data_IF_927773738465
#
_entry.id   IF_927773738465
#
_cell.length_a   1.000
_cell.length_b   1.000
_cell.length_c   1.000
_cell.angle_alpha   90.00
_cell.angle_beta   90.00
_cell.angle_gamma   90.00
#
_symmetry.space_group_name_H-M   'P 1'
#
loop_
_entity.id
_entity.type
_entity.pdbx_description
1 polymer ?
#
# COMPACT_ATOMS: atom_id res chain seq x y z
N UNK A 1 -23.40 59.97 3.27
CA UNK A 1 -22.59 59.56 4.65
C UNK A 1 -23.42 58.56 5.26
N UNK A 2 -24.93 58.58 5.27
CA UNK A 2 -25.49 57.59 5.75
C UNK A 2 -25.62 55.92 4.84
N UNK A 3 -25.68 56.26 3.70
CA UNK A 3 -25.88 55.48 2.62
C UNK A 3 -24.31 54.61 2.52
N UNK A 4 -22.96 54.83 2.69
CA UNK A 4 -22.59 54.26 2.87
C UNK A 4 -21.74 53.26 3.97
N UNK A 5 -22.50 53.65 5.25
CA UNK A 5 -22.78 53.20 6.68
C UNK A 5 -23.98 52.15 6.73
N UNK A 6 -24.82 52.16 5.45
CA UNK A 6 -25.58 51.24 5.35
C UNK A 6 -25.18 49.80 4.60
N UNK A 7 -24.31 50.47 3.78
CA UNK A 7 -23.94 49.49 2.62
C UNK A 7 -23.03 48.40 3.77
N UNK A 8 -21.86 49.12 4.06
CA UNK A 8 -20.90 48.46 5.21
C UNK A 8 -21.53 47.45 6.35
N UNK A 9 -22.56 48.14 6.81
CA UNK A 9 -23.08 47.49 7.90
C UNK A 9 -24.07 45.87 7.03
N UNK A 10 -24.41 46.00 5.45
CA UNK A 10 -25.17 44.68 4.84
C UNK A 10 -23.82 43.85 4.81
N UNK A 11 -22.93 44.55 4.29
CA UNK A 11 -21.46 44.02 4.18
C UNK A 11 -21.38 42.95 5.35
N UNK A 12 -20.75 43.46 6.65
CA UNK A 12 -20.42 43.09 7.88
C UNK A 12 -21.33 41.45 7.93
N UNK A 13 -22.53 41.87 7.94
CA UNK A 13 -23.80 41.11 8.56
C UNK A 13 -23.88 39.66 7.28
N UNK A 14 -23.69 39.59 6.08
CA UNK A 14 -23.66 38.61 5.41
C UNK A 14 -21.95 38.10 5.38
N UNK A 15 -21.01 38.43 5.41
CA UNK A 15 -20.02 37.86 5.91
C UNK A 15 -19.85 37.40 7.50
N UNK A 16 -20.64 37.75 8.48
CA UNK A 16 -20.60 37.42 9.68
C UNK A 16 -21.64 36.27 9.68
N UNK A 17 -22.55 35.56 8.57
CA UNK A 17 -22.99 34.83 8.34
C UNK A 17 -22.81 34.07 7.52
N UNK A 18 -21.80 34.44 6.55
CA UNK A 18 -21.02 32.78 6.10
C UNK A 18 -20.27 32.68 6.80
N UNK A 19 -19.56 33.19 7.52
CA UNK A 19 -18.42 32.73 8.69
C UNK A 19 -18.93 31.75 9.83
N UNK A 20 -20.51 31.89 9.93
CA UNK A 20 -20.77 31.83 11.17
C UNK A 20 -21.63 30.39 10.67
N UNK A 21 -21.92 30.30 8.72
CA UNK A 21 -22.68 29.31 8.55
C UNK A 21 -20.88 28.30 8.23
N UNK A 22 -20.36 28.83 7.94
CA UNK A 22 -18.69 27.90 7.65
C UNK A 22 -18.73 27.52 8.66
N UNK A 23 -18.60 28.04 10.33
CA UNK A 23 -18.04 27.78 11.29
C UNK A 23 -19.20 26.30 12.22
N UNK A 24 -20.36 26.34 11.79
CA UNK A 24 -21.44 25.22 11.81
C UNK A 24 -21.18 24.26 10.80
N UNK A 25 -20.57 24.44 9.91
CA UNK A 25 -20.14 23.62 8.80
C UNK A 25 -18.93 23.13 9.75
N UNK A 26 -17.91 23.47 10.46
CA UNK A 26 -16.81 22.86 11.66
C UNK A 26 -17.49 22.14 12.32
N UNK A 27 -17.21 21.16 12.29
CA UNK A 27 -17.71 20.36 13.44
C UNK A 27 -16.68 20.16 14.41
N UNK A 28 -16.92 20.71 15.78
CA UNK A 28 -15.93 20.60 16.84
C UNK A 28 -15.73 19.53 16.62
N UNK A 29 -13.56 19.87 17.04
CA UNK A 29 -12.81 18.38 17.27
C UNK A 29 -12.96 17.33 18.33
N UNK A 30 -13.93 17.87 19.47
CA UNK A 30 -14.07 17.14 20.52
C UNK A 30 -15.28 15.93 19.89
N UNK A 31 -16.13 16.66 19.55
CA UNK A 31 -17.65 15.63 18.72
C UNK A 31 -16.85 14.74 17.49
N UNK A 32 -16.01 15.13 16.53
CA UNK A 32 -15.58 14.87 15.34
C UNK A 32 -14.90 13.21 16.47
N UNK A 33 -14.13 13.59 17.42
CA UNK A 33 -13.32 12.52 17.57
C UNK A 33 -14.19 11.17 17.84
N UNK A 34 -15.02 11.63 19.22
CA UNK A 34 -16.18 10.74 19.98
C UNK A 34 -17.09 10.09 18.40
N UNK A 35 -17.74 11.13 17.20
CA UNK A 35 -18.18 10.36 16.70
C UNK A 35 -17.37 9.09 15.09
N UNK A 36 -16.26 9.61 15.69
CA UNK A 36 -15.36 8.44 14.53
C UNK A 36 -15.44 7.21 15.63
N UNK A 37 -14.99 7.82 17.12
CA UNK A 37 -14.75 6.15 17.64
C UNK A 37 -16.25 5.71 17.83
N UNK A 38 -17.00 5.97 17.85
CA UNK A 38 -18.33 5.56 17.56
C UNK A 38 -18.58 4.92 16.49
N UNK A 39 -18.70 5.25 14.92
CA UNK A 39 -18.58 4.94 13.25
C UNK A 39 -17.73 3.29 13.52
N UNK A 40 -16.57 3.32 13.80
CA UNK A 40 -15.06 2.56 14.26
C UNK A 40 -15.63 1.39 15.39
N UNK A 41 -16.35 1.81 16.25
CA UNK A 41 -16.64 1.10 17.12
C UNK A 41 -18.29 -0.31 16.76
N UNK A 42 -18.76 1.05 16.08
CA UNK A 42 -20.04 0.04 15.61
C UNK A 42 -19.94 -1.04 13.89
N UNK A 43 -18.98 -0.27 13.11
CA UNK A 43 -18.65 -1.08 11.85
C UNK A 43 -17.88 -2.30 12.26
N UNK A 44 -16.60 -2.25 13.40
CA UNK A 44 -16.11 -3.29 13.71
C UNK A 44 -17.21 -4.64 14.37
N UNK A 45 -17.98 -4.08 15.75
CA UNK A 45 -18.56 -5.27 16.03
C UNK A 45 -19.83 -5.89 15.01
N UNK A 46 -20.11 -5.17 14.29
CA UNK A 46 -21.14 -5.57 12.61
C UNK A 46 -19.84 -6.54 11.92
N UNK A 47 -19.12 -6.39 11.89
CA UNK A 47 -18.46 -7.36 10.97
C UNK A 47 -18.44 -8.51 11.60
N UNK A 48 -17.72 -8.33 12.82
CA UNK A 48 -16.94 -9.49 14.23
C UNK A 48 -18.52 -10.52 14.07
N UNK A 49 -19.59 -9.83 13.95
CA UNK A 49 -20.65 -10.61 13.76
C UNK A 49 -21.17 -10.97 13.17
N UNK A 50 -20.52 -10.66 11.43
CA UNK A 50 -20.82 -11.08 10.44
C UNK A 50 -22.40 -10.50 9.78
N UNK A 51 -22.51 -9.24 10.39
CA UNK A 51 -23.92 -8.40 9.96
C UNK A 51 -23.61 -7.13 9.19
N UNK A 52 -24.91 -7.07 8.66
CA UNK A 52 -25.11 -5.75 7.53
C UNK A 52 -24.93 -4.76 8.70
N UNK A 53 -23.57 -3.81 8.54
CA UNK A 53 -23.37 -2.34 8.86
C UNK A 53 -24.73 -1.73 8.20
N UNK A 54 -25.85 -0.98 8.86
CA UNK A 54 -26.88 -0.33 8.99
C UNK A 54 -26.88 1.21 9.33
N UNK A 55 -25.80 1.37 9.84
CA UNK A 55 -25.56 3.53 9.66
C UNK A 55 -25.84 4.08 8.78
N UNK A 56 -26.83 5.21 9.14
CA UNK A 56 -27.63 6.30 8.19
C UNK A 56 -26.78 7.55 9.22
N UNK A 57 -26.55 8.48 8.12
CA UNK A 57 -25.95 10.02 8.71
C UNK A 57 -26.29 10.96 7.47
N UNK A 58 -26.77 11.69 8.01
CA UNK A 58 -27.05 13.39 7.35
C UNK A 58 -25.93 14.53 7.87
N UNK A 59 -25.80 15.03 6.41
CA UNK A 59 -24.64 16.29 6.30
C UNK A 59 -23.49 15.77 5.99
N UNK A 60 -23.11 16.42 5.01
CA UNK A 60 -21.73 15.86 4.23
C UNK A 60 -20.27 16.04 4.98
N UNK A 61 -20.74 16.52 5.71
CA UNK A 61 -19.30 16.30 7.09
C UNK A 61 -18.89 14.99 7.68
N UNK A 62 -20.42 14.35 8.35
CA UNK A 62 -21.25 13.21 9.05
C UNK A 62 -20.45 12.37 7.79
N UNK A 63 -21.01 12.19 6.74
CA UNK A 63 -20.81 11.53 6.01
C UNK A 63 -19.30 11.12 5.12
N UNK A 64 -18.41 12.49 5.08
CA UNK A 64 -17.04 12.02 5.09
C UNK A 64 -16.32 11.14 6.46
N UNK A 65 -17.13 11.63 7.79
CA UNK A 65 -16.46 10.84 8.89
C UNK A 65 -16.39 9.53 8.50
N UNK A 66 -17.87 9.24 8.22
CA UNK A 66 -18.29 7.73 8.38
C UNK A 66 -17.42 6.86 7.07
N UNK A 67 -17.40 7.57 6.13
CA UNK A 67 -16.24 7.23 5.20
C UNK A 67 -14.68 7.32 5.34
N UNK A 68 -14.05 8.02 6.45
CA UNK A 68 -12.96 7.62 6.77
C UNK A 68 -12.73 6.49 8.27
N UNK A 69 -14.28 6.63 9.00
CA UNK A 69 -13.95 5.39 9.75
C UNK A 69 -14.29 3.98 8.73
N UNK A 70 -15.09 3.76 7.61
CA UNK A 70 -14.66 2.56 7.13
C UNK A 70 -13.65 2.55 5.97
N UNK A 71 -12.99 3.63 6.13
CA UNK A 71 -11.11 3.13 5.41
C UNK A 71 -10.33 2.99 6.72
N UNK A 72 -10.61 3.28 7.70
CA UNK A 72 -10.10 2.70 8.64
C UNK A 72 -9.92 1.39 8.98
N UNK A 73 -11.41 0.84 9.45
CA UNK A 73 -11.59 -0.68 9.63
C UNK A 73 -10.84 -1.13 8.33
N UNK A 74 -11.45 -1.06 7.48
CA UNK A 74 -10.98 -2.04 6.34
C UNK A 74 -9.32 -1.94 6.24
N UNK A 75 -8.86 -0.86 6.09
CA UNK A 75 -7.42 -0.48 6.19
C UNK A 75 -6.86 -1.93 7.01
N UNK A 76 -7.01 -2.08 8.19
CA UNK A 76 -6.56 -2.53 9.59
C UNK A 76 -7.35 -4.24 9.89
N UNK A 77 -8.08 -4.12 9.31
CA UNK A 77 -8.92 -5.41 8.80
C UNK A 77 -8.45 -6.40 8.03
N UNK A 78 -8.32 -7.78 8.23
CA UNK A 78 -8.40 -8.59 7.47
C UNK A 78 -9.29 -9.79 6.98
N UNK A 79 -9.15 -10.18 5.75
CA UNK A 79 -10.72 -10.84 5.27
C UNK A 79 -11.56 -10.18 5.10
N UNK A 80 -11.76 -9.21 5.48
CA UNK A 80 -12.80 -8.01 5.69
C UNK A 80 -14.37 -8.54 4.70
N UNK A 81 -15.19 -9.00 4.75
CA UNK A 81 -16.31 -9.00 3.57
C UNK A 81 -16.97 -7.49 3.17
N UNK A 82 -16.96 -6.80 2.39
CA UNK A 82 -17.28 -5.72 2.30
C UNK A 82 -18.61 -5.34 1.63
N UNK A 83 -19.18 -7.00 1.67
CA UNK A 83 -20.65 -7.21 0.88
C UNK A 83 -21.42 -6.24 2.25
N UNK A 84 -20.82 -6.46 3.52
CA UNK A 84 -21.89 -5.98 4.70
C UNK A 84 -21.50 -4.61 4.83
N UNK A 85 -20.81 -3.87 4.27
CA UNK A 85 -21.34 -2.24 3.77
C UNK A 85 -22.18 -2.05 3.13
N UNK A 86 -22.09 -2.50 2.65
CA UNK A 86 -23.77 -2.00 0.79
C UNK A 86 -24.57 -1.43 1.49
N UNK A 87 -25.42 -1.77 2.20
CA UNK A 87 -26.39 -0.98 2.58
C UNK A 87 -26.42 0.53 3.38
N UNK A 88 -25.29 0.41 4.35
CA UNK A 88 -24.85 2.07 4.83
C UNK A 88 -24.10 2.48 3.62
N UNK A 89 -23.42 1.99 2.61
CA UNK A 89 -22.92 2.81 1.65
C UNK A 89 -23.63 3.62 0.37
N UNK A 90 -25.04 2.66 0.12
CA UNK A 90 -26.18 3.01 -0.41
C UNK A 90 -27.03 4.15 0.14
N UNK A 91 -27.28 3.99 0.92
CA UNK A 91 -28.15 4.54 2.05
C UNK A 91 -27.45 6.20 2.37
N UNK A 92 -26.11 6.31 2.27
CA UNK A 92 -25.50 7.20 2.51
C UNK A 92 -25.13 7.94 1.24
N UNK A 93 -25.27 7.60 0.21
CA UNK A 93 -24.72 8.14 -1.02
C UNK A 93 -23.38 8.01 -1.31
N UNK A 94 -22.25 7.05 -0.32
CA UNK A 94 -20.93 7.46 -0.13
C UNK A 94 -19.99 7.37 -1.47
N UNK A 95 -20.47 6.06 -2.33
CA UNK A 95 -20.17 6.15 -3.65
C UNK A 95 -20.71 7.36 -4.13
N UNK A 96 -21.11 7.98 -4.45
CA UNK A 96 -21.70 9.61 -5.35
C UNK A 96 -20.61 10.39 -4.87
N UNK A 97 -20.38 10.72 -3.73
CA UNK A 97 -19.58 11.59 -2.86
C UNK A 97 -18.23 11.02 -3.44
N UNK A 98 -17.89 10.07 -2.78
CA UNK A 98 -16.58 9.51 -2.72
C UNK A 98 -15.61 9.58 -4.93
N UNK A 99 -16.92 9.64 -5.82
CA UNK A 99 -16.40 9.83 -7.30
C UNK A 99 -16.43 10.98 -7.33
N UNK A 100 -17.39 12.20 -6.71
CA UNK A 100 -17.94 13.43 -7.66
C UNK A 100 -15.98 14.20 -6.42
N UNK A 101 -15.88 13.59 -5.69
CA UNK A 101 -14.52 14.32 -4.81
C UNK A 101 -13.08 14.11 -5.68
N UNK A 102 -13.09 12.71 -6.08
CA UNK A 102 -12.26 12.06 -7.23
C UNK A 102 -12.39 13.17 -8.39
N UNK A 103 -13.05 13.58 -8.67
CA UNK A 103 -12.96 14.30 -10.05
C UNK A 103 -12.77 15.66 -10.06
N UNK A 104 -13.48 16.49 -9.05
CA UNK A 104 -13.01 17.68 -8.36
C UNK A 104 -11.84 18.12 -7.64
N UNK A 105 -10.87 17.08 -7.16
CA UNK A 105 -9.86 17.38 -6.15
C UNK A 105 -8.26 17.13 -7.33
N UNK A 106 -7.34 17.42 -7.08
CA UNK A 106 -5.95 17.06 -7.39
C UNK A 106 -5.31 16.60 -6.57
N UNK A 107 -4.02 16.15 -7.26
CA UNK A 107 -2.82 15.62 -6.48
C UNK A 107 -3.05 14.75 -4.85
N UNK A 108 -2.19 14.60 -3.80
CA UNK A 108 -2.26 14.50 -2.43
C UNK A 108 -4.30 14.10 -2.00
N UNK A 109 -4.47 14.85 -2.25
CA UNK A 109 -6.12 15.31 -1.79
C UNK A 109 -7.01 14.09 -3.28
N UNK A 110 -6.90 14.15 -3.85
CA UNK A 110 -7.26 13.04 -4.95
C UNK A 110 -6.81 11.65 -4.88
N UNK A 111 -5.58 11.51 -4.08
CA UNK A 111 -5.35 10.15 -3.82
C UNK A 111 -5.49 9.95 -2.75
N UNK A 112 -5.89 10.59 -1.54
CA UNK A 112 -6.95 10.43 -0.77
C UNK A 112 -8.15 9.65 -0.94
N UNK A 113 -8.66 10.25 -1.74
CA UNK A 113 -10.38 9.97 -2.17
C UNK A 113 -10.11 8.61 -2.49
N UNK A 114 -9.13 8.51 -3.80
CA UNK A 114 -9.11 7.22 -4.44
C UNK A 114 -8.80 6.11 -3.34
N UNK A 115 -8.02 6.39 -2.58
CA UNK A 115 -8.04 5.32 -1.41
C UNK A 115 -9.06 4.45 -0.35
N UNK A 116 -10.22 5.71 -0.26
CA UNK A 116 -11.14 5.80 0.49
C UNK A 116 -12.09 4.76 -0.53
N UNK A 117 -12.00 5.22 -2.11
CA UNK A 117 -12.56 3.94 -2.49
C UNK A 117 -12.66 2.71 -2.71
N UNK A 118 -11.27 2.96 -2.43
CA UNK A 118 -10.67 1.32 -2.80
C UNK A 118 -11.04 0.54 -1.22
N UNK A 119 -11.74 1.16 -0.34
CA UNK A 119 -12.48 0.35 0.86
C UNK A 119 -13.86 0.20 0.74
N UNK A 120 -14.93 0.65 -0.24
CA UNK A 120 -15.97 0.79 -0.39
C UNK A 120 -16.28 -0.48 -1.67
N UNK A 121 -17.80 -0.78 -1.05
CA UNK A 121 -17.85 -2.23 -2.08
C UNK A 121 -18.96 -1.10 -3.16
N UNK A 122 -17.91 -0.56 -4.36
CA UNK A 122 -18.05 0.02 -5.45
C UNK A 122 -19.01 -0.80 -6.46
N UNK A 123 -19.75 -0.08 -7.31
CA UNK A 123 -20.18 -0.65 -8.33
C UNK A 123 -19.31 -0.86 -9.22
N UNK A 124 -19.44 -2.08 -10.16
CA UNK A 124 -18.33 -2.49 -11.23
C UNK A 124 -18.24 -0.97 -12.47
N UNK A 125 -19.29 -0.24 -12.35
CA UNK A 125 -19.12 0.83 -13.23
C UNK A 125 -18.53 1.84 -13.15
N UNK A 126 -18.63 2.03 -11.79
CA UNK A 126 -17.73 3.44 -11.01
C UNK A 126 -16.23 3.14 -10.83
N UNK A 127 -16.40 2.06 -10.59
CA UNK A 127 -14.56 1.23 -10.65
C UNK A 127 -13.94 1.44 -11.74
N UNK A 128 -14.67 1.42 -13.13
CA UNK A 128 -13.98 1.63 -14.40
C UNK A 128 -14.05 2.89 -14.52
N UNK A 129 -14.23 4.05 -14.20
CA UNK A 129 -14.31 5.23 -14.13
C UNK A 129 -12.77 5.86 -13.05
N UNK A 130 -12.44 4.75 -12.49
CA UNK A 130 -11.24 4.58 -11.84
C UNK A 130 -9.32 4.59 -12.74
N UNK A 131 -10.31 4.13 -14.07
CA UNK A 131 -8.68 3.34 -14.54
C UNK A 131 -7.95 4.73 -15.17
N UNK A 132 -8.55 5.81 -15.74
CA UNK A 132 -7.73 6.95 -15.71
C UNK A 132 -6.86 7.13 -14.69
N UNK A 133 -7.20 7.77 -13.60
CA UNK A 133 -6.05 7.92 -12.68
C UNK A 133 -5.07 6.66 -12.73
N UNK A 134 -5.27 5.36 -12.75
CA UNK A 134 -4.15 4.80 -12.52
C UNK A 134 -3.02 4.65 -14.07
N UNK A 135 -3.32 5.25 -15.09
CA UNK A 135 -2.91 6.21 -15.69
C UNK A 135 -1.99 7.76 -15.62
N UNK A 136 -2.13 8.50 -14.30
CA UNK A 136 -1.54 9.58 -13.59
C UNK A 136 -0.50 9.70 -14.15
N UNK A 137 0.39 10.77 -14.08
CA UNK A 137 1.82 11.08 -14.09
C UNK A 137 1.89 11.21 -12.52
N UNK A 138 0.77 11.74 -11.76
CA UNK A 138 1.36 11.78 -10.47
C UNK A 138 1.07 10.05 -9.73
N UNK A 139 2.76 10.18 -9.14
CA UNK A 139 2.79 9.08 -8.37
C UNK A 139 2.17 8.23 -7.65
N UNK A 140 1.45 9.25 -6.80
CA UNK A 140 0.60 8.82 -5.38
C UNK A 140 -0.51 8.66 -5.95
N UNK A 141 -1.46 9.45 -6.77
CA UNK A 141 -2.78 9.76 -7.08
C UNK A 141 -2.84 7.86 -8.20
N UNK A 142 -1.79 7.67 -9.25
CA UNK A 142 -1.35 6.63 -9.86
C UNK A 142 -1.67 5.36 -9.15
N UNK A 143 -0.87 5.22 -7.63
CA UNK A 143 -0.89 4.25 -6.77
C UNK A 143 -1.94 4.12 -6.31
N UNK A 144 -2.57 5.14 -5.58
CA UNK A 144 -4.01 4.79 -4.98
C UNK A 144 -5.06 4.73 -5.84
N UNK A 145 -5.28 4.82 -7.20
CA UNK A 145 -6.18 4.24 -8.31
C UNK A 145 -6.11 3.14 -8.60
N UNK A 146 -4.54 2.77 -8.66
CA UNK A 146 -4.43 0.91 -8.77
C UNK A 146 -4.88 0.41 -7.29
N UNK A 147 -4.74 0.71 -6.38
CA UNK A 147 -4.84 -0.14 -4.99
C UNK A 147 -6.90 -0.19 -4.74
N UNK A 148 -7.19 0.99 -5.45
CA UNK A 148 -8.89 1.36 -5.25
C UNK A 148 -8.94 0.07 -6.47
N UNK A 149 -8.63 -0.39 -7.75
CA UNK A 149 -9.23 -0.88 -8.63
C UNK A 149 -8.58 -2.47 -8.29
N UNK A 150 -7.64 -2.46 -7.61
CA UNK A 150 -7.09 -4.05 -7.04
C UNK A 150 -8.36 -4.45 -5.80
N UNK A 151 -8.39 -3.97 -5.10
CA UNK A 151 -9.46 -3.94 -4.22
C UNK A 151 -10.89 -4.12 -5.01
N UNK A 152 -11.41 -3.21 -6.00
CA UNK A 152 -12.58 -3.73 -6.20
C UNK A 152 -13.14 -4.43 -6.91
N UNK A 153 -11.60 -5.01 -7.77
CA UNK A 153 -11.57 -6.14 -8.61
C UNK A 153 -10.51 -7.02 -8.07
N UNK A 154 -10.93 -7.77 -7.60
CA UNK A 154 -9.30 -9.12 -6.96
C UNK A 154 -9.57 -9.74 -7.77
N UNK A 155 -10.42 -10.50 -8.63
CA UNK A 155 -10.13 -11.40 -9.62
C UNK A 155 -10.07 -11.10 -11.14
N UNK A 156 -9.62 -10.11 -11.16
CA UNK A 156 -9.10 -9.31 -12.28
C UNK A 156 -7.33 -8.61 -12.07
N UNK A 157 -7.04 -8.84 -10.79
CA UNK A 157 -5.77 -8.11 -10.33
C UNK A 157 -4.59 -8.71 -11.31
N UNK A 158 -4.19 -9.65 -11.40
CA UNK A 158 -3.23 -9.93 -12.26
C UNK A 158 -3.20 -9.59 -13.33
N UNK A 159 -4.34 -9.48 -14.36
CA UNK A 159 -4.50 -8.84 -15.27
C UNK A 159 -4.27 -7.51 -15.39
N UNK A 160 -4.85 -6.76 -14.80
CA UNK A 160 -4.77 -5.03 -14.11
C UNK A 160 -3.43 -4.54 -13.80
N UNK A 161 -2.88 -5.89 -13.59
CA UNK A 161 -0.62 -5.08 -12.79
C UNK A 161 0.22 -6.08 -14.09
N UNK A 162 -1.03 -6.57 -14.81
CA UNK A 162 0.15 -7.15 -16.26
C UNK A 162 -0.39 -5.90 -16.97
N UNK A 163 -1.14 -5.13 -17.27
CA UNK A 163 -1.44 -4.09 -18.34
C UNK A 163 -0.21 -2.98 -18.14
N UNK A 164 -0.36 -2.52 -17.35
CA UNK A 164 0.02 -1.23 -16.56
C UNK A 164 1.58 -1.23 -17.76
N UNK A 165 1.59 -0.01 -18.11
CA UNK A 165 2.58 1.06 -18.68
C UNK A 165 3.97 1.56 -18.09
N UNK A 166 3.73 1.23 -17.29
CA UNK A 166 4.40 1.41 -16.31
C UNK A 166 5.24 0.67 -15.16
N UNK A 167 6.86 0.71 -14.74
CA UNK A 167 6.94 -0.28 -13.57
C UNK A 167 6.76 -0.13 -12.46
N UNK A 168 6.12 -0.99 -11.30
CA UNK A 168 5.89 -0.75 -10.47
C UNK A 168 7.12 -0.57 -9.23
N UNK A 169 7.21 0.07 -8.44
CA UNK A 169 8.19 0.86 -7.94
C UNK A 169 8.11 0.09 -6.53
N UNK A 170 8.93 -0.02 -5.51
CA UNK A 170 8.92 -0.58 -4.42
C UNK A 170 7.82 -0.37 -3.63
N UNK A 171 7.44 1.12 -3.61
CA UNK A 171 6.61 1.55 -2.99
C UNK A 171 5.07 1.07 -3.27
N UNK A 172 4.92 0.80 -4.32
CA UNK A 172 3.95 0.46 -5.15
C UNK A 172 3.51 -0.90 -4.87
N UNK A 173 4.43 -1.96 -4.89
CA UNK A 173 4.53 -3.01 -4.20
C UNK A 173 4.07 -3.45 -2.80
N UNK A 174 5.00 -2.64 -2.32
CA UNK A 174 4.85 -2.59 -0.26
C UNK A 174 3.51 -2.50 -0.29
N UNK A 175 2.56 -1.85 -1.04
CA UNK A 175 1.22 -1.59 -1.04
C UNK A 175 0.16 -2.76 -1.49
N UNK A 176 0.71 -3.18 -2.80
CA UNK A 176 0.03 -4.28 -3.27
C UNK A 176 0.15 -5.70 -2.00
N UNK A 177 1.38 -5.82 -1.85
CA UNK A 177 1.62 -6.97 -0.88
C UNK A 177 0.60 -6.44 0.62
N UNK A 178 0.53 -5.34 0.61
CA UNK A 178 -0.26 -5.27 2.13
C UNK A 178 -1.65 -5.11 1.54
N UNK A 179 -2.13 -5.36 0.21
CA UNK A 179 -3.96 -5.68 0.13
C UNK A 179 -3.83 -7.71 0.53
N UNK A 180 -2.41 -8.40 -0.32
CA UNK A 180 -2.24 -9.18 -0.24
C UNK A 180 -2.44 -9.89 1.36
N UNK A 181 -1.88 -9.54 2.38
CA UNK A 181 -1.81 -10.13 3.61
C UNK A 181 -3.12 -9.17 3.91
N UNK A 182 -3.75 -8.93 3.90
CA UNK A 182 -5.23 -8.69 4.19
C UNK A 182 -6.12 -9.48 3.61
N UNK A 183 -5.63 -10.53 2.53
CA UNK A 183 -6.69 -11.58 2.20
C UNK A 183 -7.66 -10.91 1.16
N UNK A 184 -7.42 -9.85 0.55
CA UNK A 184 -7.97 -9.16 -0.79
C UNK A 184 -8.33 -10.27 -1.83
N UNK A 185 -6.53 -9.83 -2.02
CA UNK A 185 -5.88 -10.73 -3.36
C UNK A 185 -5.79 -12.38 -3.44
N UNK A 186 -6.45 -12.90 -4.32
CA UNK A 186 -6.65 -14.14 -4.50
C UNK A 186 -5.14 -15.00 -5.40
N UNK A 187 -4.11 -14.74 -5.03
CA UNK A 187 -2.58 -14.65 -5.59
C UNK A 187 -2.13 -16.31 -5.19
N UNK A 188 -1.30 -16.98 -6.08
CA UNK A 188 -0.48 -17.83 -6.21
C UNK A 188 0.38 -16.84 -6.72
N UNK A 189 1.87 -17.37 -5.99
CA UNK A 189 3.38 -17.05 -6.26
C UNK A 189 3.79 -17.15 -7.13
N UNK A 190 3.98 -18.99 -7.84
CA UNK A 190 4.39 -19.12 -8.98
C UNK A 190 4.12 -18.78 -10.35
N UNK A 191 2.95 -18.88 -10.66
CA UNK A 191 2.99 -18.27 -12.28
C UNK A 191 3.10 -16.71 -12.09
N UNK A 192 3.28 -16.11 -11.05
CA UNK A 192 3.83 -14.75 -11.10
C UNK A 192 5.11 -14.97 -10.82
N UNK A 193 6.27 -15.28 -10.60
CA UNK A 193 7.47 -15.75 -10.82
C UNK A 193 8.32 -16.48 -11.86
N UNK A 194 7.20 -16.87 -12.73
CA UNK A 194 7.45 -17.53 -14.12
C UNK A 194 6.96 -16.57 -15.40
N UNK A 195 6.35 -15.60 -15.10
CA UNK A 195 5.67 -14.73 -15.87
C UNK A 195 6.10 -13.79 -17.06
N UNK A 196 6.38 -13.13 -18.14
CA UNK A 196 7.12 -12.82 -19.10
C UNK A 196 7.26 -11.11 -18.16
N UNK A 197 6.17 -11.02 -17.98
CA UNK A 197 5.75 -9.23 -17.20
C UNK A 197 6.05 -9.24 -16.11
N UNK A 198 7.58 -7.84 -16.61
CA UNK A 198 8.30 -7.23 -15.37
C UNK A 198 7.52 -6.99 -13.99
N UNK A 199 6.30 -6.62 -14.21
CA UNK A 199 5.64 -6.48 -13.00
C UNK A 199 4.98 -7.06 -11.98
N UNK A 200 4.48 -8.08 -12.91
CA UNK A 200 3.91 -9.34 -12.42
C UNK A 200 5.16 -10.63 -11.60
N UNK A 201 6.35 -10.38 -12.00
CA UNK A 201 7.83 -11.18 -11.67
C UNK A 201 8.09 -10.43 -10.52
N UNK A 202 8.19 -9.17 -10.32
CA UNK A 202 8.56 -8.68 -9.14
C UNK A 202 6.69 -8.47 -7.59
N UNK A 203 6.26 -8.53 -8.09
CA UNK A 203 4.91 -8.84 -7.10
C UNK A 203 5.26 -10.44 -6.56
N UNK A 204 5.44 -11.52 -7.30
CA UNK A 204 6.08 -12.91 -7.24
C UNK A 204 6.64 -12.32 -6.22
N UNK A 205 7.97 -12.48 -6.64
CA UNK A 205 9.17 -12.00 -6.06
C UNK A 205 8.98 -11.21 -4.37
N UNK A 206 8.27 -10.02 -4.42
CA UNK A 206 7.71 -9.67 -2.94
C UNK A 206 6.84 -10.19 -1.83
N UNK A 207 5.91 -11.28 -2.78
CA UNK A 207 5.05 -12.31 -2.32
C UNK A 207 6.08 -13.54 -1.59
N UNK A 208 6.76 -13.71 -2.15
CA UNK A 208 7.89 -14.48 -1.59
C UNK A 208 8.57 -14.22 -0.27
N UNK A 209 9.09 -13.35 -0.69
CA UNK A 209 9.66 -12.75 0.60
C UNK A 209 9.32 -12.08 1.67
N UNK A 210 7.82 -11.35 1.41
CA UNK A 210 6.69 -10.73 2.40
C UNK A 210 6.49 -12.43 3.04
N UNK A 211 5.98 -13.21 2.80
CA UNK A 211 5.43 -14.26 3.27
C UNK A 211 6.28 -15.37 3.52
N UNK A 212 7.80 -15.02 3.73
CA UNK A 212 8.85 -16.75 3.71
C UNK A 212 8.79 -17.56 2.93
N UNK A 213 8.30 -17.75 1.73
CA UNK A 213 8.04 -18.82 1.23
C UNK A 213 9.25 -19.97 0.62
N UNK A 214 9.91 -20.84 1.84
CA UNK A 214 10.98 -21.13 0.94
C UNK A 214 10.96 -22.57 0.17
N UNK A 215 9.95 -23.07 -0.23
CA UNK A 215 9.82 -23.95 -1.36
C UNK A 215 10.05 -22.95 -2.72
N UNK A 216 9.67 -21.69 -2.83
CA UNK A 216 10.47 -21.19 -3.86
C UNK A 216 11.87 -20.73 -4.06
N UNK A 217 12.72 -21.42 -2.81
CA UNK A 217 14.18 -21.50 -3.04
C UNK A 217 15.00 -22.10 -4.54
N UNK A 218 14.53 -23.16 -5.03
CA UNK A 218 15.19 -23.80 -6.45
C UNK A 218 14.43 -22.72 -7.74
N UNK A 219 13.97 -22.24 -7.49
CA UNK A 219 12.75 -21.29 -8.71
C UNK A 219 13.33 -20.12 -8.13
N UNK A 220 13.97 -19.68 -7.21
CA UNK A 220 14.61 -18.30 -7.38
C UNK A 220 16.23 -18.52 -7.51
N UNK A 221 16.93 -19.49 -6.91
CA UNK A 221 18.23 -20.00 -7.54
C UNK A 221 18.40 -19.96 -9.05
N UNK A 222 17.24 -20.50 -10.02
CA UNK A 222 17.15 -20.46 -11.34
C UNK A 222 17.06 -19.66 -12.05
N UNK A 223 15.89 -18.56 -11.21
CA UNK A 223 15.94 -17.06 -11.54
C UNK A 223 17.08 -16.39 -11.28
N UNK A 224 17.75 -16.59 -10.48
CA UNK A 224 19.51 -15.75 -10.47
C UNK A 224 19.95 -16.01 -11.39
N UNK A 225 20.41 -17.27 -11.80
CA UNK A 225 21.15 -17.90 -12.77
C UNK A 225 20.95 -17.26 -13.76
N UNK A 226 19.73 -17.70 -14.59
CA UNK A 226 19.22 -17.56 -15.91
C UNK A 226 18.69 -15.85 -16.33
N UNK A 227 18.56 -15.74 -15.31
CA UNK A 227 18.09 -13.88 -15.54
C UNK A 227 18.66 -12.58 -16.45
N UNK A 228 19.08 -12.27 -17.35
CA UNK A 228 19.52 -11.52 -18.54
C UNK A 228 19.00 -10.19 -17.57
N UNK A 229 18.19 -9.83 -17.07
CA UNK A 229 17.97 -8.82 -16.76
C UNK A 229 18.14 -7.90 -15.13
N UNK A 230 19.46 -7.40 -14.95
CA UNK A 230 20.39 -6.90 -13.44
C UNK A 230 19.68 -6.44 -12.41
N UNK A 231 18.00 -5.79 -13.18
CA UNK A 231 17.62 -5.20 -11.54
C UNK A 231 17.11 -6.79 -11.07
N UNK A 232 16.49 -7.65 -12.34
CA UNK A 232 15.85 -9.37 -11.29
C UNK A 232 16.89 -9.95 -10.81
N UNK A 233 17.46 -9.76 -11.14
CA UNK A 233 18.92 -10.81 -10.20
C UNK A 233 19.02 -10.56 -9.30
N UNK A 234 19.12 -8.93 -8.78
CA UNK A 234 19.35 -8.32 -7.38
C UNK A 234 18.23 -8.24 -6.95
N UNK A 235 16.93 -8.27 -7.27
CA UNK A 235 15.52 -8.94 -6.48
C UNK A 235 15.31 -10.34 -5.93
N UNK A 236 16.07 -10.84 -6.82
CA UNK A 236 15.81 -11.89 -6.40
C UNK A 236 16.96 -12.83 -5.85
N UNK A 237 18.33 -12.11 -5.89
CA UNK A 237 18.81 -12.11 -4.59
C UNK A 237 18.87 -11.86 -3.35
N UNK A 238 18.06 -10.50 -2.97
CA UNK A 238 17.77 -9.75 -1.99
C UNK A 238 16.49 -10.88 -1.61
N UNK A 239 15.76 -11.49 -2.09
CA UNK A 239 14.57 -12.82 -2.15
C UNK A 239 15.83 -13.78 -1.40
N UNK A 240 16.28 -14.75 -1.93
CA UNK A 240 16.76 -15.73 -1.43
C UNK A 240 17.36 -15.13 -0.15
N UNK A 241 17.95 -14.19 -0.30
CA UNK A 241 18.98 -13.22 1.05
C UNK A 241 17.96 -13.46 2.39
N UNK A 242 16.63 -13.04 2.17
CA UNK A 242 15.40 -12.65 3.22
C UNK A 242 14.94 -13.79 3.57
N UNK A 243 14.88 -15.06 2.40
CA UNK A 243 14.74 -16.12 3.08
C UNK A 243 15.78 -17.76 3.81
N UNK A 244 17.29 -16.69 4.17
CA UNK A 244 17.86 -17.44 4.42
C UNK A 244 18.64 -18.31 3.64
N UNK A 245 18.31 -18.53 2.63
CA UNK A 245 19.11 -18.98 1.46
C UNK A 245 20.61 -19.31 1.55
N UNK A 246 21.51 -20.63 1.43
CA UNK A 246 22.81 -20.58 1.37
C UNK A 246 23.51 -20.58 0.02
N UNK A 247 23.78 -18.98 -0.33
CA UNK A 247 24.14 -17.86 -1.44
C UNK A 247 25.70 -18.72 -2.00
N UNK A 248 26.88 -19.75 -1.31
CA UNK A 248 27.85 -20.00 -1.57
C UNK A 248 27.56 -20.78 -2.55
N UNK A 249 26.79 -21.52 -3.48
CA UNK A 249 26.53 -21.93 -4.50
C UNK A 249 27.57 -21.90 -5.92
N UNK A 250 28.37 -22.61 -6.16
CA UNK A 250 29.17 -21.74 -7.33
C UNK A 250 28.73 -21.36 -8.59
N UNK A 251 27.49 -21.51 -9.21
CA UNK A 251 26.62 -20.91 -9.75
C UNK A 251 26.02 -19.37 -9.14
N UNK A 252 25.91 -18.88 -8.15
CA UNK A 252 25.12 -18.17 -7.69
C UNK A 252 26.37 -16.89 -6.61
N UNK A 253 27.57 -17.80 -6.34
CA UNK A 253 28.73 -16.93 -6.40
C UNK A 253 28.94 -15.91 -7.78
N UNK A 254 29.21 -16.93 -8.42
CA UNK A 254 29.42 -16.06 -10.13
C UNK A 254 28.49 -15.39 -10.18
N UNK A 255 27.29 -15.44 -10.08
CA UNK A 255 26.61 -14.60 -10.53
C UNK A 255 26.81 -13.31 -9.58
N UNK A 256 27.09 -13.12 -8.37
CA UNK A 256 27.26 -12.34 -7.42
C UNK A 256 28.06 -11.98 -7.84
N UNK A 257 29.69 -11.97 -7.97
CA UNK A 257 30.79 -11.41 -8.92
C UNK A 257 30.77 -10.90 -9.99
N UNK A 258 29.35 -10.67 -10.97
CA UNK A 258 29.03 -10.01 -12.19
C UNK A 258 28.45 -8.75 -11.75
N UNK A 259 28.35 -8.59 -10.40
CA UNK A 259 27.74 -7.11 -9.76
C UNK A 259 28.22 -6.24 -9.75
N UNK A 260 28.20 -4.50 -10.07
CA UNK A 260 29.45 -4.02 -9.80
C UNK A 260 29.61 -3.95 -8.44
N UNK A 261 30.73 -2.83 -7.96
CA UNK A 261 31.43 -2.95 -6.90
C UNK A 261 30.09 -2.41 -5.99
N UNK A 262 29.52 -1.31 -6.31
CA UNK A 262 28.13 -0.56 -5.72
C UNK A 262 26.93 -1.83 -4.92
N UNK A 263 26.58 -2.48 -5.93
CA UNK A 263 25.32 -3.15 -5.74
C UNK A 263 26.17 -4.83 -5.06
N UNK A 264 27.15 -5.25 -5.15
CA UNK A 264 28.08 -5.73 -4.09
C UNK A 264 27.59 -5.24 -2.60
N UNK A 265 28.23 -3.98 -2.29
CA UNK A 265 28.35 -3.27 -1.12
C UNK A 265 26.89 -3.31 -0.56
N UNK A 266 26.31 -2.88 -1.39
CA UNK A 266 24.87 -2.59 -0.94
C UNK A 266 23.96 -4.43 -0.55
N UNK A 267 24.64 -5.28 -1.38
CA UNK A 267 24.04 -6.81 -1.17
C UNK A 267 24.81 -7.32 0.37
N UNK A 268 25.99 -7.17 0.42
CA UNK A 268 26.72 -7.11 1.56
C UNK A 268 26.03 -6.87 3.01
N UNK A 269 25.80 -5.50 2.54
CA UNK A 269 25.21 -4.98 3.80
C UNK A 269 24.11 -5.29 3.88
N UNK A 270 22.74 -5.54 3.24
CA UNK A 270 21.50 -6.43 3.32
C UNK A 270 21.84 -7.98 3.72
N UNK A 271 22.60 -8.43 3.21
CA UNK A 271 23.14 -9.88 3.86
C UNK A 271 23.55 -9.56 5.76
N UNK A 272 24.33 -8.64 5.94
CA UNK A 272 24.49 -8.24 7.37
C UNK A 272 23.72 -8.17 8.17
N UNK A 273 22.11 -7.28 7.66
CA UNK A 273 20.79 -7.10 8.79
C UNK A 273 20.34 -8.48 8.18
N UNK A 274 20.43 -8.89 7.18
CA UNK A 274 19.81 -10.39 6.96
C UNK A 274 19.90 -11.91 8.69
N UNK A 275 21.32 -11.13 9.02
CA UNK A 275 21.80 -11.88 10.08
C UNK A 275 22.55 -13.04 9.91
N UNK A 276 23.28 -12.87 8.63
CA UNK A 276 24.01 -13.84 7.73
C UNK A 276 25.31 -13.90 8.79
N UNK A 277 26.29 -14.88 9.17
CA UNK A 277 27.74 -14.65 9.55
C UNK A 277 28.53 -14.32 9.04
N UNK A 278 29.68 -13.94 9.46
CA UNK A 278 30.37 -13.24 9.24
C UNK A 278 31.43 -14.69 8.44
N UNK A 279 31.56 -15.51 8.94
CA UNK A 279 32.68 -16.41 8.16
C UNK A 279 31.64 -16.95 6.84
N UNK A 280 30.11 -16.86 6.62
CA UNK A 280 29.26 -16.78 5.25
C UNK A 280 29.66 -15.72 4.33
N UNK A 281 29.67 -14.73 4.72
CA UNK A 281 29.87 -13.25 4.26
C UNK A 281 31.63 -13.38 3.18
N UNK A 282 32.90 -13.74 4.25
CA UNK A 282 33.54 -14.15 3.52
C UNK A 282 34.17 -14.76 2.40
N UNK A 283 33.09 -16.02 1.97
CA UNK A 283 33.56 -16.83 1.21
C UNK A 283 32.30 -15.87 -0.30
N UNK A 284 32.15 -14.55 -0.22
CA UNK A 284 31.28 -14.21 -1.17
C UNK A 284 31.94 -12.87 -1.54
N UNK A 285 32.32 -11.85 -0.50
CA UNK A 285 33.07 -10.97 -0.37
C UNK A 285 34.40 -10.51 -0.28
N UNK A 286 35.28 -9.32 -0.45
CA UNK A 286 36.42 -9.10 -0.61
C UNK A 286 36.90 -8.55 0.88
N UNK A 287 37.59 -8.55 1.57
CA UNK A 287 37.57 -7.71 3.01
C UNK A 287 37.22 -6.04 2.83
N UNK A 288 37.94 -5.68 1.82
CA UNK A 288 37.31 -4.34 1.23
C UNK A 288 35.86 -4.42 1.35
N UNK A 289 35.24 -4.91 0.79
CA UNK A 289 33.59 -4.77 1.24
C UNK A 289 33.31 -5.09 2.49
N UNK A 290 33.87 -5.84 2.94
CA UNK A 290 33.39 -6.29 4.14
C UNK A 290 33.69 -5.48 5.25
N UNK A 291 34.56 -4.79 5.35
CA UNK A 291 34.98 -3.55 6.16
C UNK A 291 34.01 -2.26 6.76
N UNK A 292 32.86 -2.24 5.66
CA UNK A 292 32.04 -1.30 5.81
C UNK A 292 30.63 -2.21 6.36
N UNK A 293 30.71 -3.47 6.46
CA UNK A 293 29.81 -4.31 7.23
C UNK A 293 29.86 -4.63 8.33
N UNK A 294 31.05 -5.22 8.64
CA UNK A 294 31.46 -5.99 9.92
C UNK A 294 31.16 -4.83 11.53
N UNK A 295 31.70 -3.51 11.27
CA UNK A 295 30.99 -3.24 12.46
C UNK A 295 29.49 -3.13 12.84
N UNK A 296 28.41 -3.68 11.58
CA UNK A 296 26.72 -3.61 11.63
C UNK A 296 26.68 -4.62 12.31
N UNK A 297 27.77 -5.40 11.52
CA UNK A 297 27.21 -7.43 12.10
C UNK A 297 27.23 -7.42 13.78
N UNK A 298 28.56 -6.76 14.32
CA UNK A 298 29.33 -6.73 15.73
C UNK A 298 28.12 -6.08 16.42
N UNK A 299 27.51 -4.88 15.81
CA UNK A 299 26.65 -4.45 16.85
C UNK A 299 25.18 -5.01 17.05
N UNK A 300 24.64 -5.55 15.90
CA UNK A 300 23.78 -6.22 16.54
C UNK A 300 23.47 -7.61 16.85
N UNK A 301 24.61 -8.51 17.29
CA UNK A 301 25.35 -9.21 17.72
C UNK A 301 25.50 -9.76 18.86
N UNK A 302 25.46 -8.53 19.91
CA UNK A 302 25.79 -8.44 21.42
C UNK A 302 25.69 -9.82 22.20
N UNK A 303 26.05 -10.17 22.37
CA UNK A 303 25.64 -11.38 24.11
C UNK A 303 24.68 -10.55 24.59
N UNK A 304 22.90 -10.95 24.32
CA UNK A 304 22.65 -10.98 25.63
C UNK A 304 22.70 -11.79 26.94
N UNK A 305 23.82 -12.18 27.22
CA UNK A 305 24.52 -12.55 28.54
C UNK A 305 24.47 -11.39 29.13
N UNK A 306 23.86 -10.80 30.34
CA UNK A 306 24.72 -10.20 31.17
C UNK A 306 25.26 -10.87 32.15
N UNK A 307 27.06 -10.59 31.39
CA UNK A 307 27.92 -11.33 32.50
C UNK A 307 27.54 -10.09 34.32
#
# INVERSE_FOLDING_TARGET
MLVYIYIVFLLCITLVATVARWRRRLMPERERVLLMQRYVTHIINALLEHRDVTLVVEGRARRKLLLRAIYLVVSHSYATDLSLLRGTVERNRLDTLVLRRIRLSRGVRRAKWLLWAGALPLPRRDVHSLRRYAHSGDKIVRTSALLALLSARPSRAMQIIGTLHYSLSPFDIRRVVALLRRGVLPVAYEPLLLSHNTNLRRLGLAIVRSFGIDIAERHLQNIAISARNPMLVRETLYTLSSLGCPLGRAKIRRRIETLSPRERGELCRYLGVEGYSLSALRTLFSEQELSRTEPLISSYKRNLVCT
#
